data_IF_281138470133
#
_entry.id   IF_281138470133
#
_cell.length_a   1.000
_cell.length_b   1.000
_cell.length_c   1.000
_cell.angle_alpha   90.00
_cell.angle_beta   90.00
_cell.angle_gamma   90.00
#
_symmetry.space_group_name_H-M   'P 1'
#
loop_
_entity.id
_entity.type
_entity.pdbx_description
1 polymer ?
#
# COMPACT_ATOMS: atom_id res chain seq x y z
N UNK A 1 -7.38 4.20 26.95
CA UNK A 1 -6.38 2.78 26.86
C UNK A 1 -5.47 3.58 26.16
N UNK A 2 -4.34 4.18 26.70
CA UNK A 2 -3.15 4.71 25.44
C UNK A 2 -2.65 3.85 24.96
N UNK A 3 -2.94 3.40 23.71
CA UNK A 3 -1.59 2.73 23.39
C UNK A 3 -0.20 3.29 22.68
N UNK A 4 0.71 3.07 24.10
CA UNK A 4 1.64 3.26 24.24
C UNK A 4 2.18 2.49 22.85
N UNK A 5 2.67 3.85 21.73
CA UNK A 5 3.43 3.35 20.27
C UNK A 5 4.62 2.33 20.58
N UNK A 6 4.63 0.87 20.91
CA UNK A 6 5.70 0.54 21.09
C UNK A 6 6.91 0.97 20.43
N UNK A 7 8.60 1.14 20.56
CA UNK A 7 9.35 1.72 20.02
C UNK A 7 9.82 1.08 19.16
N UNK A 8 9.15 -0.17 18.09
CA UNK A 8 9.04 -0.98 17.49
C UNK A 8 8.74 -0.55 16.24
N UNK A 9 7.02 0.11 16.13
CA UNK A 9 6.25 0.57 14.98
C UNK A 9 7.32 1.60 14.19
N UNK A 10 7.42 1.35 12.77
CA UNK A 10 7.87 1.72 11.68
C UNK A 10 7.15 2.26 11.09
N UNK A 11 7.12 3.53 10.42
CA UNK A 11 5.87 4.16 9.46
C UNK A 11 6.97 4.87 8.49
N UNK A 12 6.54 4.44 6.82
CA UNK A 12 6.96 5.02 6.02
C UNK A 12 5.81 5.47 4.73
N UNK A 13 6.49 6.67 4.23
CA UNK A 13 5.65 6.78 2.78
C UNK A 13 5.58 6.36 1.66
N UNK A 14 5.13 5.63 0.93
CA UNK A 14 5.50 5.00 -0.48
C UNK A 14 4.12 5.11 -1.28
N UNK A 15 4.94 5.08 -2.38
CA UNK A 15 4.01 5.66 -3.63
C UNK A 15 3.82 4.01 -4.49
N UNK A 16 2.22 3.84 -5.20
CA UNK A 16 2.05 2.57 -5.34
C UNK A 16 2.43 2.38 -6.94
N UNK A 17 2.66 1.84 -7.44
CA UNK A 17 3.41 1.51 -8.62
C UNK A 17 2.37 0.83 -9.62
N UNK A 18 1.86 1.54 -10.79
CA UNK A 18 0.84 0.60 -11.73
C UNK A 18 2.10 -0.16 -12.31
N UNK A 19 1.58 -1.65 -12.66
CA UNK A 19 2.42 -2.51 -13.55
C UNK A 19 1.52 -3.06 -14.55
N UNK A 20 1.69 -2.64 -16.22
CA UNK A 20 1.09 -3.70 -17.15
C UNK A 20 1.61 -4.56 -17.65
N UNK A 21 1.05 -5.79 -17.25
CA UNK A 21 1.52 -6.50 -17.84
C UNK A 21 0.60 -7.33 -19.30
N UNK A 22 1.64 -8.15 -20.44
CA UNK A 22 1.24 -8.59 -21.53
C UNK A 22 1.54 -10.14 -21.20
N UNK A 23 0.64 -10.37 -22.25
CA UNK A 23 0.64 -12.02 -22.13
C UNK A 23 0.35 -12.55 -23.66
N UNK A 24 1.01 -12.88 -24.70
CA UNK A 24 0.76 -12.73 -26.14
C UNK A 24 0.38 -14.86 -25.97
N UNK A 25 -0.72 -15.00 -26.64
CA UNK A 25 -1.14 -16.46 -26.76
C UNK A 25 -1.85 -16.44 -28.06
N UNK A 26 -0.89 -17.33 -28.79
CA UNK A 26 -1.22 -17.43 -30.11
C UNK A 26 -1.19 -16.14 -30.81
N UNK A 27 -2.43 -15.41 -31.64
CA UNK A 27 -2.25 -14.36 -32.41
C UNK A 27 -3.00 -13.11 -31.36
N UNK A 28 -3.27 -13.79 -30.25
CA UNK A 28 -3.89 -12.51 -29.31
C UNK A 28 -2.60 -11.93 -28.31
N UNK A 29 -3.03 -11.04 -27.49
CA UNK A 29 -2.76 -10.39 -27.01
C UNK A 29 -3.36 -9.82 -25.99
N UNK A 30 -3.37 -10.80 -24.36
CA UNK A 30 -4.10 -10.09 -23.18
C UNK A 30 -3.28 -9.03 -22.38
N UNK A 31 -4.08 -7.96 -21.87
CA UNK A 31 -3.09 -7.24 -20.85
C UNK A 31 -3.73 -7.10 -19.61
N UNK A 32 -2.90 -7.50 -18.59
CA UNK A 32 -3.43 -7.21 -17.04
C UNK A 32 -2.75 -6.18 -16.81
N UNK A 33 -3.08 -5.25 -15.34
CA UNK A 33 -3.19 -4.33 -14.68
C UNK A 33 -3.18 -4.32 -13.47
N UNK A 34 -2.21 -4.34 -12.79
CA UNK A 34 -2.30 -4.39 -11.02
C UNK A 34 -1.25 -3.08 -10.26
N UNK A 35 -1.67 -3.35 -9.25
CA UNK A 35 -1.42 -1.84 -8.34
C UNK A 35 -0.28 -2.79 -7.35
N UNK A 36 1.12 -2.02 -7.36
CA UNK A 36 2.00 -2.95 -6.43
C UNK A 36 3.05 -1.74 -5.29
N UNK A 37 3.29 -2.01 -4.16
CA UNK A 37 3.90 -1.79 -3.20
C UNK A 37 5.41 -2.43 -3.60
N UNK A 38 6.24 -1.93 -2.45
CA UNK A 38 7.32 -2.16 -2.09
C UNK A 38 7.52 -3.69 -1.60
N UNK A 39 7.94 -4.71 -1.74
CA UNK A 39 7.84 -6.17 -1.53
C UNK A 39 6.75 -6.92 -2.36
N UNK A 40 6.06 -6.22 -3.77
CA UNK A 40 5.35 -7.04 -4.21
C UNK A 40 3.98 -6.85 -3.48
N UNK A 41 3.95 -6.06 -2.78
CA UNK A 41 2.46 -6.08 -1.81
C UNK A 41 1.03 -5.54 -2.95
N UNK A 42 0.51 -6.35 -3.42
CA UNK A 42 -0.87 -6.31 -4.18
C UNK A 42 -1.83 -5.03 -3.61
N UNK A 43 -2.00 -4.00 -4.14
CA UNK A 43 -3.09 -2.82 -3.89
C UNK A 43 -4.38 -3.14 -4.70
N UNK A 44 -5.51 -3.57 -4.43
CA UNK A 44 -7.21 -3.44 -5.01
C UNK A 44 -6.96 -2.14 -6.22
N UNK A 45 -7.36 -2.44 -7.28
CA UNK A 45 -7.94 -1.18 -8.12
C UNK A 45 -8.81 -0.25 -7.22
N UNK A 46 -9.89 -0.70 -7.26
CA UNK A 46 -10.78 0.12 -6.48
C UNK A 46 -10.21 0.93 -5.32
N UNK A 47 -9.50 0.53 -4.35
CA UNK A 47 -8.27 1.33 -3.80
C UNK A 47 -7.89 2.55 -3.95
N UNK A 48 -7.14 2.30 -4.78
CA UNK A 48 -6.32 2.95 -5.81
C UNK A 48 -6.81 4.18 -6.34
N UNK A 49 -8.29 3.60 -7.27
CA UNK A 49 -9.37 4.68 -7.66
C UNK A 49 -9.72 5.39 -7.17
N UNK A 50 -9.96 4.83 -5.50
CA UNK A 50 -11.03 5.57 -4.41
C UNK A 50 -9.90 6.48 -3.11
N UNK A 51 -8.54 6.47 -3.45
CA UNK A 51 -7.67 6.75 -2.50
C UNK A 51 -6.40 7.67 -2.97
N UNK A 52 -6.09 7.44 -4.26
CA UNK A 52 -4.74 7.65 -4.92
C UNK A 52 -4.19 6.62 -5.14
N UNK A 53 -2.81 6.96 -5.39
CA UNK A 53 -1.40 6.57 -5.21
C UNK A 53 -0.71 6.25 -3.73
N UNK A 54 -0.80 7.54 -2.72
CA UNK A 54 0.12 7.26 -1.58
C UNK A 54 -0.54 6.99 -0.85
N UNK A 55 0.05 6.10 -0.23
CA UNK A 55 0.01 4.57 1.08
C UNK A 55 1.26 5.29 2.16
N UNK A 56 1.03 5.21 3.27
CA UNK A 56 2.00 4.23 4.12
C UNK A 56 1.77 2.93 4.41
N UNK A 57 3.24 2.65 4.95
CA UNK A 57 3.52 1.22 5.26
C UNK A 57 3.78 1.44 7.10
N UNK A 58 2.58 0.27 7.73
CA UNK A 58 2.89 0.07 9.32
C UNK A 58 3.72 -1.04 9.33
N UNK A 59 4.79 -0.98 10.28
CA UNK A 59 5.51 -2.31 10.25
C UNK A 59 5.15 -1.95 11.91
N UNK A 60 4.28 -3.04 12.85
CA UNK A 60 4.48 -3.54 13.65
C UNK A 60 5.16 -4.73 14.59
N UNK A 61 6.80 -4.55 14.32
CA UNK A 61 8.08 -5.96 14.80
C UNK A 61 7.44 -6.26 16.15
N UNK A 62 6.35 -6.24 17.03
CA UNK A 62 6.13 -6.68 17.78
C UNK A 62 5.52 -8.10 17.76
N UNK A 63 4.14 -7.87 16.77
CA UNK A 63 3.09 -8.39 16.18
C UNK A 63 3.32 -9.08 14.60
N UNK A 64 4.04 -8.64 14.03
CA UNK A 64 4.64 -8.89 12.77
C UNK A 64 3.61 -8.79 12.06
N UNK A 65 2.91 -7.83 12.47
CA UNK A 65 2.21 -7.29 11.08
C UNK A 65 2.18 -6.27 10.43
N UNK A 66 2.21 -6.04 8.95
CA UNK A 66 2.24 -4.89 8.00
C UNK A 66 1.18 -4.22 7.55
N UNK A 67 1.11 -2.98 7.80
CA UNK A 67 0.17 -2.42 7.62
C UNK A 67 -0.30 -1.42 6.29
N UNK A 68 -1.09 -1.57 5.56
CA UNK A 68 -1.08 -1.14 4.19
C UNK A 68 -2.54 -0.07 4.72
N UNK A 69 -1.89 1.22 4.31
CA UNK A 69 -3.38 2.26 4.14
C UNK A 69 -2.99 3.52 3.36
N UNK A 70 -3.95 3.91 2.87
CA UNK A 70 -3.95 5.46 2.16
C UNK A 70 -3.49 6.78 2.74
N UNK A 71 -2.63 7.10 2.18
CA UNK A 71 -2.38 8.57 2.86
C UNK A 71 -2.94 9.21 3.72
N UNK A 72 -3.93 9.56 2.90
CA UNK A 72 -5.08 10.50 3.46
C UNK A 72 -5.92 9.97 4.54
N UNK A 73 -6.23 8.72 4.93
CA UNK A 73 -6.64 7.99 6.04
C UNK A 73 -5.99 7.86 7.52
N UNK A 74 -4.56 7.46 7.07
CA UNK A 74 -3.23 7.48 8.07
C UNK A 74 -3.51 9.17 8.55
N UNK A 75 -3.32 10.26 7.82
CA UNK A 75 -3.47 11.72 8.27
C UNK A 75 -4.60 11.86 9.24
N UNK A 76 -5.56 11.70 8.39
CA UNK A 76 -7.00 11.40 9.48
C UNK A 76 -7.07 10.58 10.79
N UNK A 77 -6.39 9.69 10.59
CA UNK A 77 -5.95 9.05 11.85
C UNK A 77 -4.84 9.61 12.73
N UNK A 78 -4.12 10.45 12.24
CA UNK A 78 -3.26 11.46 12.99
C UNK A 78 -1.74 9.77 13.48
N UNK A 79 -1.59 9.21 12.23
CA UNK A 79 -0.69 8.14 12.24
C UNK A 79 0.67 8.80 11.82
N UNK A 80 0.60 9.98 10.42
CA UNK A 80 1.36 10.64 9.94
C UNK A 80 1.06 11.98 10.31
N UNK A 81 2.17 12.81 10.74
CA UNK A 81 1.86 14.44 10.79
C UNK A 81 1.96 14.95 9.38
N UNK A 82 1.06 15.93 8.66
CA UNK A 82 1.34 16.71 7.39
C UNK A 82 2.55 17.69 7.79
#
# INVERSE_FOLDING_TARGET
MEQTLSKKIRVREVEVRRIIGKKNVKNKTYSYEYYTLSLNLYVPRNIVERYGYEFVVIRDEDKGIITLMPKKLAEEQGIISK
#
